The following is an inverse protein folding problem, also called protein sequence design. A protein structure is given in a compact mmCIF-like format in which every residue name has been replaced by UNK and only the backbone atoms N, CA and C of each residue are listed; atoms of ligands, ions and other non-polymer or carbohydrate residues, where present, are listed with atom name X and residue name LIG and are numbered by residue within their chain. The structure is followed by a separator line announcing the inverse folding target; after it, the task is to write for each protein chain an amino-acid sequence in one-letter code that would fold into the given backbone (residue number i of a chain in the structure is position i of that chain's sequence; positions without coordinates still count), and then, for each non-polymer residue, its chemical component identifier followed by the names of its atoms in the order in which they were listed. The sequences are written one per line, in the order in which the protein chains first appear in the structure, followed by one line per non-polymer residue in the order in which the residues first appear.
data_IF_114808754243
#
_entry.id   IF_114808754243
#
_cell.length_a   1.000
_cell.length_b   1.000
_cell.length_c   1.000
_cell.angle_alpha   90.00
_cell.angle_beta   90.00
_cell.angle_gamma   90.00
#
_symmetry.space_group_name_H-M   'P 1'
#
loop_
_entity.id
_entity.type
_entity.pdbx_description
1 polymer ?
#
# COMPACT_ATOMS: atom_id res chain seq x y z
N UNK A 1 44.80 -14.06 -0.43
CA UNK A 1 44.61 -12.83 0.16
C UNK A 1 43.04 -12.67 0.59
N UNK A 2 42.85 -12.64 2.41
CA UNK A 2 41.71 -12.59 2.76
C UNK A 2 41.09 -11.62 2.69
N UNK A 3 40.30 -11.41 1.43
CA UNK A 3 39.14 -9.98 1.62
C UNK A 3 38.14 -10.72 2.68
N UNK A 4 37.96 -10.88 4.01
CA UNK A 4 36.87 -11.36 4.68
C UNK A 4 36.08 -11.16 5.64
N UNK A 5 36.54 -9.56 6.11
CA UNK A 5 36.18 -9.18 7.59
C UNK A 5 35.26 -7.92 7.00
N UNK A 6 36.03 -6.57 6.25
CA UNK A 6 35.65 -5.50 6.49
C UNK A 6 34.55 -5.43 5.32
N UNK A 7 34.79 -6.23 4.27
CA UNK A 7 33.91 -5.95 3.39
C UNK A 7 32.33 -6.65 3.62
N UNK A 8 32.43 -7.57 4.25
CA UNK A 8 31.24 -8.66 4.75
C UNK A 8 29.98 -7.64 5.56
N UNK A 9 31.29 -6.53 6.88
CA UNK A 9 30.13 -5.86 7.53
C UNK A 9 29.44 -4.43 6.90
N UNK A 10 30.41 -4.35 5.79
CA UNK A 10 30.42 -3.68 4.43
C UNK A 10 28.24 -3.66 4.13
N UNK A 11 28.50 -4.96 3.14
CA UNK A 11 27.22 -5.32 2.66
C UNK A 11 26.20 -5.64 3.69
N UNK A 12 26.84 -5.89 4.59
CA UNK A 12 25.27 -5.98 6.15
C UNK A 12 25.15 -4.82 6.14
N UNK A 13 25.64 -3.62 6.34
CA UNK A 13 24.93 -2.86 6.21
C UNK A 13 23.93 -1.62 5.43
N UNK A 14 24.94 -2.39 3.89
CA UNK A 14 24.09 -1.75 3.35
C UNK A 14 22.90 -2.83 2.88
N UNK A 15 22.35 -3.79 3.25
CA UNK A 15 21.51 -4.78 3.50
C UNK A 15 20.62 -4.23 4.09
N UNK A 16 20.92 -3.84 5.57
CA UNK A 16 20.07 -3.67 6.75
C UNK A 16 19.55 -1.83 5.99
N UNK A 17 20.19 -1.14 5.91
CA UNK A 17 20.17 0.39 5.04
C UNK A 17 18.84 0.32 3.98
N UNK A 18 18.90 -0.84 2.93
CA UNK A 18 18.31 -0.88 2.09
C UNK A 18 17.08 -1.94 2.55
N UNK A 19 17.30 -2.58 3.50
CA UNK A 19 15.62 -3.42 4.15
C UNK A 19 15.31 -2.41 5.28
N UNK A 20 15.57 -1.37 5.77
CA UNK A 20 15.04 -0.04 6.77
C UNK A 20 14.28 0.70 5.26
N UNK A 21 14.53 0.66 4.48
CA UNK A 21 14.33 2.02 3.40
C UNK A 21 13.25 0.83 2.63
N UNK A 22 13.45 -0.09 1.98
CA UNK A 22 12.35 -1.16 1.80
C UNK A 22 11.10 -0.93 2.61
N UNK A 23 11.06 -1.09 3.74
CA UNK A 23 10.06 -1.47 4.96
C UNK A 23 9.33 -0.09 5.12
N UNK A 24 10.25 0.67 5.15
CA UNK A 24 9.65 2.53 5.15
C UNK A 24 8.80 2.84 4.04
N UNK A 25 9.19 2.66 2.43
CA UNK A 25 8.40 2.79 1.35
C UNK A 25 7.34 1.75 1.22
N UNK A 26 7.53 0.57 1.69
CA UNK A 26 6.04 -0.32 1.89
C UNK A 26 5.35 0.09 2.83
N UNK A 27 5.36 0.43 3.96
CA UNK A 27 4.66 1.07 4.85
C UNK A 27 3.90 2.33 4.28
N UNK A 28 4.90 3.30 3.59
CA UNK A 28 4.54 4.38 3.25
C UNK A 28 3.51 4.16 2.26
N UNK A 29 3.34 3.62 1.36
CA UNK A 29 2.36 2.48 0.12
C UNK A 29 1.46 2.45 1.00
N UNK A 30 0.94 1.34 1.80
CA UNK A 30 0.12 1.40 2.26
C UNK A 30 -1.01 2.57 3.16
N UNK A 31 -0.09 3.53 3.59
CA UNK A 31 -0.63 4.36 4.39
C UNK A 31 -1.20 5.74 3.15
N UNK A 32 -0.46 5.70 1.74
CA UNK A 32 -0.71 6.38 0.90
C UNK A 32 -2.04 6.39 0.40
N UNK A 33 -3.09 5.68 0.62
CA UNK A 33 -4.35 5.45 0.39
C UNK A 33 -5.56 6.19 0.97
N UNK A 34 -6.14 6.42 0.19
CA UNK A 34 -6.97 7.78 1.30
C UNK A 34 -8.05 6.85 1.98
N UNK A 35 -8.41 7.52 3.41
CA UNK A 35 -9.33 6.57 3.93
C UNK A 35 -10.86 7.08 3.58
N UNK A 36 -11.77 6.00 3.47
CA UNK A 36 -13.13 6.08 3.57
C UNK A 36 -14.14 7.14 4.14
N UNK A 37 -14.61 7.86 3.44
CA UNK A 37 -15.16 8.69 4.17
C UNK A 37 -17.03 8.28 5.09
N UNK A 38 -16.88 8.34 6.32
CA UNK A 38 -18.35 7.98 6.81
C UNK A 38 -19.79 8.23 6.34
N UNK A 39 -20.01 7.36 5.25
CA UNK A 39 -21.18 7.58 4.85
C UNK A 39 -21.98 5.78 4.91
N UNK A 40 -23.33 6.10 4.45
CA UNK A 40 -24.00 5.11 4.42
C UNK A 40 -23.43 3.89 3.42
N UNK A 41 -22.84 4.52 2.20
CA UNK A 41 -22.38 3.49 1.35
C UNK A 41 -21.18 2.78 1.59
N UNK A 42 -20.48 3.49 2.49
CA UNK A 42 -19.08 2.99 2.78
C UNK A 42 -18.89 2.41 4.10
N UNK A 43 -20.03 2.37 4.92
CA UNK A 43 -20.39 1.48 6.06
C UNK A 43 -21.28 0.12 6.15
N UNK A 44 -21.81 0.34 4.41
CA UNK A 44 -22.60 -0.94 4.32
C UNK A 44 -21.95 -2.24 3.18
N UNK A 45 -21.01 -1.63 2.80
CA UNK A 45 -20.37 -2.33 1.88
C UNK A 45 -18.96 -2.86 2.32
N UNK A 46 -19.05 -4.49 2.40
CA UNK A 46 -17.74 -4.84 2.45
C UNK A 46 -16.89 -5.89 1.30
N UNK A 47 -18.11 -5.79 0.22
CA UNK A 47 -17.17 -6.43 -1.08
C UNK A 47 -16.39 -5.54 -1.67
N UNK A 48 -15.02 -6.25 -2.45
CA UNK A 48 -14.26 -5.54 -3.33
C UNK A 48 -15.53 -5.11 -4.57
N UNK A 49 -16.21 -6.24 -4.49
CA UNK A 49 -16.90 -6.22 -6.53
C UNK A 49 -18.40 -4.85 -6.22
N UNK A 50 -18.48 -4.63 -5.02
CA UNK A 50 -19.52 -3.69 -4.87
C UNK A 50 -18.60 -2.30 -4.58
N UNK A 51 -17.39 -2.00 -4.10
CA UNK A 51 -16.59 -1.20 -3.98
C UNK A 51 -16.51 -0.60 -5.89
N UNK A 52 -15.84 -1.23 -6.63
CA UNK A 52 -15.67 -1.28 -7.66
C UNK A 52 -17.13 -0.99 -8.87
N UNK A 53 -18.01 -0.94 -8.46
CA UNK A 53 -19.31 -0.45 -9.46
C UNK A 53 -19.35 0.94 -9.16
N UNK A 54 -18.87 1.50 -8.78
CA UNK A 54 -18.60 2.47 -8.41
C UNK A 54 -17.58 3.36 -8.71
N UNK A 55 -16.28 2.95 -8.18
CA UNK A 55 -14.92 3.09 -8.54
C UNK A 55 -14.27 2.96 -9.58
N UNK A 56 -14.80 1.69 -10.58
CA UNK A 56 -13.91 1.59 -11.48
C UNK A 56 -13.64 2.62 -13.05
N UNK A 57 -14.71 3.46 -13.07
CA UNK A 57 -14.96 4.73 -13.85
C UNK A 57 -14.71 5.67 -12.70
N UNK A 58 -15.47 6.11 -11.83
CA UNK A 58 -15.36 7.25 -10.85
C UNK A 58 -16.42 8.13 -11.65
N UNK A 59 -16.55 8.93 -10.58
CA UNK A 59 -16.92 10.50 -10.93
C UNK A 59 -16.38 11.11 -10.02
N UNK A 60 -16.69 12.63 -10.00
CA UNK A 60 -16.26 13.78 -8.75
C UNK A 60 -16.59 13.39 -7.41
N UNK A 61 -17.68 12.69 -7.32
CA UNK A 61 -17.58 12.49 -5.89
C UNK A 61 -17.62 10.73 -5.57
N UNK A 62 -16.91 9.79 -6.27
CA UNK A 62 -16.85 8.89 -6.46
C UNK A 62 -14.73 8.85 -7.26
N UNK A 63 -14.11 8.85 -6.78
CA UNK A 63 -12.67 9.01 -7.44
C UNK A 63 -12.33 7.50 -7.92
N UNK A 64 -11.99 7.46 -9.33
CA UNK A 64 -11.77 6.14 -10.07
C UNK A 64 -10.90 5.11 -9.00
N UNK A 65 -10.46 4.12 -9.21
CA UNK A 65 -9.38 3.62 -8.72
C UNK A 65 -8.22 3.14 -10.00
N UNK A 66 -7.23 3.57 -9.09
CA UNK A 66 -5.55 4.18 -10.06
C UNK A 66 -5.09 3.01 -10.23
N UNK A 67 -5.32 1.79 -9.39
CA UNK A 67 -4.56 0.13 -9.32
C UNK A 67 -5.44 -0.83 -9.77
N UNK A 68 -3.96 -1.40 -9.69
CA UNK A 68 -4.79 -3.28 -10.49
C UNK A 68 -5.90 -3.43 -8.68
N UNK A 69 -6.84 -4.81 -9.60
CA UNK A 69 -7.98 -5.30 -8.51
C UNK A 69 -7.11 -6.12 -7.79
N UNK A 70 -7.45 -5.90 -6.48
CA UNK A 70 -6.63 -6.16 -5.04
C UNK A 70 -7.64 -6.87 -4.28
N UNK A 71 -7.47 -7.85 -3.28
CA UNK A 71 -8.23 -9.00 -2.85
C UNK A 71 -9.53 -8.06 -1.42
N UNK A 72 -9.08 -7.12 -1.00
CA UNK A 72 -9.59 -6.29 -0.82
C UNK A 72 -9.05 -4.95 -0.64
N UNK A 73 -10.53 -3.79 -0.67
CA UNK A 73 -9.58 -2.72 -0.58
C UNK A 73 -9.46 -1.67 0.82
N UNK A 74 -10.38 -2.41 1.82
CA UNK A 74 -10.23 -2.15 3.22
C UNK A 74 -8.57 -2.53 3.88
N UNK A 75 -7.86 -3.17 3.33
CA UNK A 75 -6.51 -3.45 3.49
C UNK A 75 -5.18 -2.04 2.96
N UNK A 76 -5.66 -1.14 2.44
CA UNK A 76 -5.07 -0.04 2.56
C UNK A 76 -5.93 1.36 2.59
N UNK A 77 -7.49 1.11 2.27
CA UNK A 77 -8.15 2.35 2.35
C UNK A 77 -8.56 2.04 3.90
N UNK A 78 -7.99 2.73 4.88
CA UNK A 78 -8.69 2.83 6.47
C UNK A 78 -10.28 3.21 6.47
N UNK A 79 -10.61 3.19 7.66
CA UNK A 79 -12.15 4.01 7.37
C UNK A 79 -12.11 5.80 8.43
#
# INVERSE_FOLDING_TARGET
MPVTSNRKHFWYFLLSLGGVMGIGFFIAFLYAAPAMPLNEEHTTSLNTDTCVSCHLVGDEATPAMPHRPFPGCRICHGE
#
